data_IF_155358985652
#
_entry.id   IF_155358985652
#
_cell.length_a   1.000
_cell.length_b   1.000
_cell.length_c   1.000
_cell.angle_alpha   90.00
_cell.angle_beta   90.00
_cell.angle_gamma   90.00
#
_symmetry.space_group_name_H-M   'P 1'
#
loop_
_entity.id
_entity.type
_entity.pdbx_description
1 polymer ?
#
# COMPACT_ATOMS: atom_id res chain seq x y z
N UNK A 1 2.95 -6.78 44.09
CA UNK A 1 1.60 -6.13 43.63
C UNK A 1 2.01 -5.90 41.73
N UNK A 2 1.34 -7.62 41.15
CA UNK A 2 2.26 -7.57 39.88
C UNK A 2 0.82 -6.92 39.16
N UNK A 3 1.82 -5.73 38.63
CA UNK A 3 0.46 -5.05 37.40
C UNK A 3 0.52 -6.22 36.17
N UNK A 4 -0.94 -6.28 36.16
CA UNK A 4 -2.17 -6.88 34.62
C UNK A 4 -1.32 -5.94 33.88
N UNK A 5 -0.29 -6.29 32.81
CA UNK A 5 -0.50 -5.91 31.64
C UNK A 5 -1.35 -5.63 30.72
N UNK A 6 -2.43 -4.74 30.44
CA UNK A 6 -3.56 -5.18 29.80
C UNK A 6 -2.90 -5.19 28.52
N UNK A 7 -3.35 -6.33 27.63
CA UNK A 7 -2.24 -6.12 25.97
C UNK A 7 -3.44 -5.66 25.01
N UNK A 8 -2.13 -4.68 24.36
CA UNK A 8 -2.64 -3.82 23.52
C UNK A 8 -3.38 -4.58 22.08
N UNK A 9 -4.67 -3.43 21.62
CA UNK A 9 -5.52 -3.95 20.95
C UNK A 9 -4.97 -3.94 19.91
N UNK A 10 -4.97 -5.43 18.82
CA UNK A 10 -4.37 -5.57 17.84
C UNK A 10 -4.81 -3.83 16.82
N UNK A 11 -3.97 -3.46 15.71
CA UNK A 11 -4.44 -2.59 14.01
C UNK A 11 -4.38 -3.57 13.05
N UNK A 12 -5.62 -3.54 12.04
CA UNK A 12 -5.43 -4.08 11.11
C UNK A 12 -4.93 -3.71 10.21
N UNK A 13 -3.95 -4.43 9.31
CA UNK A 13 -2.58 -4.13 8.60
C UNK A 13 -2.91 -5.19 7.32
N UNK A 14 -2.42 -4.36 5.71
CA UNK A 14 -2.07 -5.00 4.60
C UNK A 14 -0.45 -5.13 4.23
N UNK A 15 -0.55 -5.55 3.60
CA UNK A 15 1.17 -5.88 2.94
C UNK A 15 0.80 -6.80 1.19
N UNK A 16 1.75 -6.07 0.51
CA UNK A 16 1.47 -6.73 -0.72
C UNK A 16 2.79 -7.58 -1.14
N UNK A 17 2.38 -8.92 -1.96
CA UNK A 17 3.91 -9.53 -2.29
C UNK A 17 3.45 -9.46 -3.86
N UNK A 18 4.58 -8.56 -4.71
CA UNK A 18 4.62 -8.51 -5.93
C UNK A 18 5.55 -9.96 -6.12
N UNK A 19 4.66 -10.64 -7.32
CA UNK A 19 5.30 -11.40 -8.17
C UNK A 19 5.72 -11.40 -9.76
N UNK A 20 6.62 -11.37 -9.89
CA UNK A 20 7.08 -11.23 -11.74
C UNK A 20 6.09 -12.13 -12.37
N UNK A 21 6.27 -13.05 -12.32
CA UNK A 21 6.15 -14.39 -12.74
C UNK A 21 5.15 -15.71 -12.15
N UNK A 22 3.89 -15.76 -11.61
CA UNK A 22 3.53 -16.48 -10.32
C UNK A 22 3.70 -18.07 -11.39
N UNK A 23 3.89 -18.36 -12.29
CA UNK A 23 4.12 -20.06 -13.63
C UNK A 23 5.24 -20.07 -13.34
N UNK A 24 6.04 -19.40 -13.37
CA UNK A 24 8.10 -20.03 -13.68
C UNK A 24 8.30 -20.79 -12.38
N UNK A 25 8.95 -21.47 -12.74
CA UNK A 25 9.67 -22.68 -12.26
C UNK A 25 10.47 -21.68 -10.76
N UNK A 26 10.70 -21.14 -11.02
CA UNK A 26 12.00 -19.95 -10.21
C UNK A 26 10.92 -19.28 -9.85
N UNK A 27 10.11 -18.42 -9.00
CA UNK A 27 9.63 -17.52 -8.36
C UNK A 27 10.32 -16.49 -7.92
N UNK A 28 10.27 -14.98 -8.51
CA UNK A 28 11.07 -14.07 -8.26
C UNK A 28 9.56 -12.74 -7.76
N UNK A 29 10.17 -12.52 -6.20
CA UNK A 29 9.07 -11.74 -5.64
C UNK A 29 9.53 -10.35 -5.43
N UNK A 30 9.25 -9.31 -5.26
CA UNK A 30 9.74 -7.75 -4.97
C UNK A 30 9.75 -8.14 -2.43
N UNK A 31 11.06 -7.00 -2.70
CA UNK A 31 10.93 -7.33 -1.64
C UNK A 31 11.51 -5.65 -1.10
N UNK A 32 11.33 -5.37 -0.08
CA UNK A 32 11.59 -3.95 0.57
C UNK A 32 12.88 -4.22 1.47
N UNK A 33 14.54 -3.14 1.65
CA UNK A 33 14.71 -3.12 3.12
C UNK A 33 14.51 -1.92 3.82
N UNK A 34 13.81 -1.98 5.13
CA UNK A 34 13.37 -1.39 5.61
C UNK A 34 14.84 -0.04 6.28
N UNK A 35 13.99 1.24 6.40
CA UNK A 35 14.88 2.02 6.69
C UNK A 35 15.79 1.86 8.22
N UNK A 36 17.15 2.19 8.11
CA UNK A 36 17.94 2.28 9.21
C UNK A 36 16.99 3.11 10.38
N UNK A 37 16.05 4.18 10.10
CA UNK A 37 15.77 5.48 10.30
C UNK A 37 14.53 4.62 11.83
N UNK A 38 13.89 3.53 11.32
CA UNK A 38 12.41 2.92 11.78
C UNK A 38 12.83 2.82 13.27
N UNK A 39 11.81 2.83 13.92
CA UNK A 39 11.91 2.51 15.56
C UNK A 39 11.25 1.26 15.62
N UNK A 40 11.11 0.43 15.30
CA UNK A 40 10.56 -0.67 15.25
C UNK A 40 11.46 -1.52 13.91
N UNK A 41 11.86 -2.70 14.19
CA UNK A 41 12.55 -3.74 13.12
C UNK A 41 13.36 -2.55 11.99
N UNK A 42 14.52 -2.30 12.18
CA UNK A 42 15.08 -1.17 11.55
C UNK A 42 16.06 -2.38 10.77
N UNK A 43 16.50 -1.87 9.23
CA UNK A 43 17.49 -3.01 8.50
C UNK A 43 16.75 -4.67 7.80
N UNK A 44 15.56 -4.84 8.65
CA UNK A 44 15.09 -6.40 7.76
C UNK A 44 14.22 -5.76 6.55
N UNK A 45 14.77 -7.31 5.84
CA UNK A 45 13.54 -6.98 4.68
C UNK A 45 12.30 -7.69 5.09
N UNK A 46 11.53 -6.57 4.32
CA UNK A 46 9.94 -7.28 4.85
C UNK A 46 9.16 -6.53 3.27
N UNK A 47 8.28 -6.92 2.93
CA UNK A 47 7.29 -6.61 2.17
C UNK A 47 6.50 -5.27 2.23
N UNK A 48 6.12 -4.75 1.10
CA UNK A 48 5.66 -3.41 1.38
C UNK A 48 3.96 -3.58 2.27
N UNK A 49 3.93 -2.76 3.10
CA UNK A 49 2.76 -3.06 3.73
C UNK A 49 2.40 -2.01 5.36
N UNK A 50 1.56 -2.09 5.70
CA UNK A 50 1.55 -1.41 6.86
C UNK A 50 -0.03 -0.61 7.19
N UNK A 51 0.07 0.10 7.99
CA UNK A 51 -1.71 -0.08 9.00
C UNK A 51 -2.57 0.51 8.04
N UNK A 52 -3.48 0.26 8.18
CA UNK A 52 -5.08 0.05 7.98
C UNK A 52 -5.33 2.04 8.28
N UNK A 53 -4.90 2.98 7.15
CA UNK A 53 -6.05 3.54 8.03
C UNK A 53 -7.20 4.28 7.21
N UNK A 54 -7.80 5.54 7.82
CA UNK A 54 -9.64 5.61 7.61
C UNK A 54 -9.56 6.04 6.39
N UNK A 55 -8.82 6.67 5.49
CA UNK A 55 -8.87 7.16 3.97
C UNK A 55 -8.81 5.60 3.02
N UNK A 56 -8.30 4.78 3.30
CA UNK A 56 -8.16 3.24 2.75
C UNK A 56 -9.40 2.98 2.55
N UNK A 57 -10.04 3.13 3.70
CA UNK A 57 -11.62 2.51 4.21
C UNK A 57 -12.75 3.24 2.69
N UNK A 58 -12.41 4.37 2.41
CA UNK A 58 -13.09 5.30 1.98
C UNK A 58 -12.23 4.85 0.14
N UNK A 59 -11.52 4.53 0.25
CA UNK A 59 -11.08 4.42 -1.21
C UNK A 59 -11.82 3.26 -2.37
N UNK A 60 -12.68 3.64 -3.12
CA UNK A 60 -13.33 2.85 -4.15
C UNK A 60 -12.17 1.50 -4.81
N UNK A 61 -12.44 0.62 -4.54
CA UNK A 61 -11.54 -0.38 -5.32
C UNK A 61 -13.15 -1.63 -6.28
N UNK A 62 -12.97 -1.33 -7.69
CA UNK A 62 -13.48 -1.86 -8.54
C UNK A 62 -13.58 -3.24 -8.34
N UNK A 63 -14.86 -4.18 -9.02
CA UNK A 63 -15.21 -5.34 -8.75
C UNK A 63 -14.71 -5.83 -7.24
N UNK A 64 -14.76 -5.43 -6.40
CA UNK A 64 -14.59 -6.15 -4.62
C UNK A 64 -16.20 -6.03 -4.03
N UNK A 65 -16.85 -6.80 -3.53
CA UNK A 65 -17.57 -7.14 -2.96
C UNK A 65 -18.00 -6.95 -2.05
N UNK A 66 -16.66 -6.85 -1.26
CA UNK A 66 -16.61 -6.99 0.40
C UNK A 66 -15.81 -5.48 0.95
N UNK A 67 -16.05 -4.61 1.09
CA UNK A 67 -15.86 -3.43 1.91
C UNK A 67 -14.57 -3.33 3.00
N UNK A 68 -14.30 -4.24 3.89
CA UNK A 68 -13.26 -4.47 4.53
C UNK A 68 -12.19 -5.15 3.96
N UNK A 69 -11.98 -5.53 2.70
CA UNK A 69 -10.95 -6.40 1.86
C UNK A 69 -11.01 -5.21 1.19
N UNK A 70 -11.60 -4.47 0.48
CA UNK A 70 -11.48 -2.91 -0.22
C UNK A 70 -10.46 -2.63 0.50
N UNK A 71 -11.09 -2.10 1.75
CA UNK A 71 -9.94 -1.03 2.67
C UNK A 71 -8.67 -1.78 2.62
N UNK A 72 -8.26 -2.72 2.96
CA UNK A 72 -7.14 -3.81 3.42
C UNK A 72 -6.26 -3.78 1.80
N UNK A 73 -6.97 -4.27 0.45
CA UNK A 73 -6.24 -3.82 -0.73
C UNK A 73 -6.07 -2.28 -0.91
N UNK A 74 -6.63 -1.63 -1.11
CA UNK A 74 -6.02 -0.20 -1.03
C UNK A 74 -5.08 0.45 -0.36
N UNK A 75 -5.07 -0.30 1.15
CA UNK A 75 -3.84 0.12 2.30
C UNK A 75 -2.71 -0.57 1.66
N UNK A 76 -2.82 -1.80 1.06
CA UNK A 76 -1.63 -2.77 0.39
C UNK A 76 -1.07 -1.36 -0.42
N UNK A 77 -1.94 -1.19 -1.57
CA UNK A 77 -1.47 -0.30 -2.80
C UNK A 77 -0.61 0.80 -2.56
N UNK A 78 -1.71 1.86 -1.09
CA UNK A 78 -1.11 3.10 -0.67
C UNK A 78 0.14 2.67 0.08
N UNK A 79 0.66 1.66 0.89
CA UNK A 79 1.70 1.30 1.41
C UNK A 79 2.83 0.96 0.17
N UNK A 80 2.42 0.39 -0.93
CA UNK A 80 3.73 -0.11 -1.83
C UNK A 80 3.70 1.29 -2.12
N UNK A 81 3.15 1.87 -2.66
CA UNK A 81 3.22 3.39 -3.40
C UNK A 81 4.23 4.51 -2.45
N UNK A 82 4.09 4.09 -1.08
CA UNK A 82 4.87 5.10 -0.05
C UNK A 82 6.55 4.84 0.00
N UNK A 83 6.14 3.54 0.14
CA UNK A 83 7.57 2.97 0.93
C UNK A 83 8.40 2.58 -0.55
N UNK A 84 8.56 2.43 -1.50
CA UNK A 84 9.18 2.13 -2.48
C UNK A 84 8.59 2.83 -4.48
N UNK A 85 7.36 3.67 -4.64
CA UNK A 85 7.22 4.48 -4.96
C UNK A 85 6.94 3.18 -6.47
N UNK A 86 6.15 2.66 -6.10
CA UNK A 86 5.94 1.42 -7.10
C UNK A 86 3.61 1.96 -7.10
N UNK A 87 3.09 2.59 -7.77
CA UNK A 87 1.74 2.62 -7.57
C UNK A 87 1.15 1.67 -8.89
N UNK A 88 0.26 0.80 -8.22
CA UNK A 88 -0.72 -0.19 -8.44
C UNK A 88 -2.16 0.30 -9.16
N UNK A 89 -2.20 0.45 -10.14
CA UNK A 89 -3.35 1.08 -10.41
C UNK A 89 -3.25 1.06 -12.02
N UNK A 90 -5.21 0.63 -12.53
CA UNK A 90 -5.38 0.86 -13.54
C UNK A 90 -5.49 2.24 -14.23
N UNK A 91 -5.06 2.50 -15.70
CA UNK A 91 -4.92 4.01 -15.98
C UNK A 91 -3.85 4.80 -15.91
N UNK A 92 -2.76 3.55 -14.89
CA UNK A 92 -1.28 4.50 -14.99
C UNK A 92 -0.59 5.19 -16.12
N UNK A 93 -0.66 4.26 -17.06
CA UNK A 93 0.03 4.07 -18.30
C UNK A 93 -0.23 5.78 -18.63
N UNK A 94 -1.25 6.62 -18.23
CA UNK A 94 -1.03 8.08 -18.95
C UNK A 94 -0.81 9.01 -18.20
N UNK A 95 -0.01 8.39 -17.14
CA UNK A 95 1.18 9.38 -16.22
C UNK A 95 2.47 9.11 -16.75
N UNK A 96 3.16 10.25 -16.82
CA UNK A 96 4.57 10.41 -17.49
C UNK A 96 5.02 10.22 -15.92
N UNK A 97 6.82 9.49 -16.03
CA UNK A 97 7.35 9.65 -14.86
C UNK A 97 8.08 10.63 -13.69
N UNK A 98 7.55 12.03 -14.38
CA UNK A 98 7.65 12.95 -13.50
C UNK A 98 6.54 13.32 -12.78
N UNK A 99 5.16 12.81 -13.27
CA UNK A 99 3.78 13.39 -13.16
C UNK A 99 3.62 11.81 -11.69
N UNK A 100 4.51 10.76 -11.71
CA UNK A 100 4.20 9.58 -10.67
C UNK A 100 5.07 10.03 -9.64
N UNK A 101 6.50 10.90 -9.80
CA UNK A 101 7.22 11.43 -8.91
C UNK A 101 6.54 12.53 -8.14
N UNK A 102 5.85 13.28 -8.45
CA UNK A 102 5.09 14.09 -8.09
C UNK A 102 3.67 13.63 -7.07
N UNK A 103 3.14 12.61 -7.69
CA UNK A 103 2.16 12.26 -6.70
C UNK A 103 2.53 11.50 -5.29
N UNK A 104 3.78 10.85 -6.11
CA UNK A 104 4.41 10.40 -4.74
C UNK A 104 4.89 11.24 -3.62
N UNK A 105 5.48 12.14 -3.87
CA UNK A 105 5.93 13.89 -2.98
C UNK A 105 4.41 14.20 -2.70
N UNK A 106 3.38 14.71 -2.82
CA UNK A 106 2.16 14.82 -2.83
C UNK A 106 1.64 13.70 -1.62
N UNK A 107 1.46 12.30 -2.04
CA UNK A 107 1.09 11.51 -0.86
C UNK A 107 2.08 11.73 0.77
N UNK A 108 3.81 11.47 0.17
CA UNK A 108 4.42 11.53 1.46
C UNK A 108 4.38 12.73 2.35
N UNK A 109 3.89 13.46 1.51
CA UNK A 109 3.68 15.35 2.45
C UNK A 109 2.44 15.48 2.45
N UNK A 110 1.50 14.24 2.95
CA UNK A 110 -0.11 14.52 3.15
C UNK A 110 -0.60 15.80 2.08
N UNK A 111 -0.20 16.17 1.13
CA UNK A 111 -1.09 16.74 0.32
C UNK A 111 -2.44 16.55 -0.06
N UNK A 112 -1.97 15.26 -0.60
CA UNK A 112 -3.16 14.52 -1.26
C UNK A 112 -3.01 12.98 -0.21
N UNK A 113 -4.94 12.45 0.28
CA UNK A 113 -4.57 10.86 0.43
C UNK A 113 -4.37 10.20 -1.15
N UNK A 114 -4.48 8.69 -0.49
CA UNK A 114 -4.24 8.22 -2.20
C UNK A 114 -5.17 7.84 -2.51
N UNK A 115 -6.99 7.81 -1.93
CA UNK A 115 -7.70 7.79 -3.17
C UNK A 115 -8.37 9.24 -3.58
N UNK A 116 -7.76 10.77 -2.65
CA UNK A 116 -7.67 11.71 -3.62
C UNK A 116 -7.06 11.66 -4.81
N UNK A 117 -5.60 11.36 -4.83
CA UNK A 117 -4.99 10.79 -6.25
C UNK A 117 -5.73 9.94 -6.99
N UNK A 118 -6.23 9.26 -6.91
CA UNK A 118 -6.83 8.38 -7.71
C UNK A 118 -7.72 8.81 -8.88
N UNK A 119 -8.97 9.25 -7.61
CA UNK A 119 -9.91 10.39 -8.14
C UNK A 119 -9.49 11.58 -8.83
N UNK A 120 -8.50 12.34 -8.80
CA UNK A 120 -8.13 13.40 -9.32
C UNK A 120 -7.40 13.31 -10.76
N UNK A 121 -6.66 11.78 -10.96
CA UNK A 121 -6.41 11.39 -11.95
C UNK A 121 -6.72 10.45 -12.82
N UNK A 122 -8.07 10.06 -12.11
CA UNK A 122 -9.03 9.00 -13.43
C UNK A 122 -8.33 7.78 -13.07
N UNK A 123 -7.90 7.53 -11.58
CA UNK A 123 -6.64 6.55 -11.73
C UNK A 123 -7.89 5.49 -10.86
N UNK A 124 -7.76 4.10 -10.87
CA UNK A 124 -8.65 2.77 -9.72
C UNK A 124 -7.67 2.04 -9.80
N UNK A 125 -8.14 1.36 -8.30
CA UNK A 125 -7.87 -0.25 -8.16
C UNK A 125 -9.01 -0.90 -8.67
N UNK A 126 -8.63 -2.15 -9.38
CA UNK A 126 -9.53 -3.57 -9.86
C UNK A 126 -9.11 -4.38 -8.75
N UNK A 127 -9.89 -5.01 -8.32
CA UNK A 127 -9.83 -6.18 -7.39
C UNK A 127 -9.02 -7.30 -7.93
N UNK A 128 -9.53 -7.59 -9.34
CA UNK A 128 -9.05 -8.44 -10.42
C UNK A 128 -7.39 -8.53 -10.52
N UNK A 129 -6.86 -7.15 -9.74
CA UNK A 129 -5.24 -7.36 -10.09
C UNK A 129 -4.44 -7.78 -8.42
N UNK A 130 -5.24 -8.20 -7.72
CA UNK A 130 -4.76 -8.56 -6.59
C UNK A 130 -5.01 -9.89 -6.17
#
# INVERSE_FOLDING_TARGET
MNETKIPAKPRDAAAIILIKDATAENVEFCWARRSAKLNFLPNLQAFAGGKLETSDSETIVKNCGDAELSGLMACAAREMFEEIGVLLVRNGETLTKGQRASLHDDLISGIMTFGEILEHWNLWLDADDF
#
